data_IF_783198766318
#
_entry.id   IF_783198766318
#
_cell.length_a   1.000
_cell.length_b   1.000
_cell.length_c   1.000
_cell.angle_alpha   90.00
_cell.angle_beta   90.00
_cell.angle_gamma   90.00
#
_symmetry.space_group_name_H-M   'P 1'
#
loop_
_entity.id
_entity.type
_entity.pdbx_description
1 polymer ?
#
# COMPACT_ATOMS: atom_id res chain seq x y z
N UNK A 1 -63.64 28.29 17.48
CA UNK A 1 -62.98 27.79 16.34
C UNK A 1 -60.97 27.84 17.00
N UNK A 2 -60.38 26.50 17.18
CA UNK A 2 -59.33 26.01 17.60
C UNK A 2 -58.64 25.59 16.25
N UNK A 3 -57.40 26.43 15.72
CA UNK A 3 -56.44 25.96 14.11
C UNK A 3 -55.36 25.20 14.91
N UNK A 4 -55.72 23.45 14.99
CA UNK A 4 -54.05 23.24 15.34
C UNK A 4 -53.33 23.04 13.99
N UNK A 5 -52.40 23.89 14.00
CA UNK A 5 -51.02 23.56 13.46
C UNK A 5 -49.61 22.03 13.39
N UNK A 6 -49.69 21.51 12.42
CA UNK A 6 -49.25 20.15 12.81
C UNK A 6 -47.93 20.81 12.44
N UNK A 7 -46.76 20.76 13.04
CA UNK A 7 -45.82 20.65 12.57
C UNK A 7 -44.81 19.55 11.94
N UNK A 8 -44.79 18.97 11.13
CA UNK A 8 -44.16 18.42 10.53
C UNK A 8 -42.37 18.13 10.42
N UNK A 9 -41.62 17.65 11.34
CA UNK A 9 -40.64 17.82 11.42
C UNK A 9 -39.81 16.50 10.75
N UNK A 10 -39.36 16.93 9.40
CA UNK A 10 -38.63 16.32 8.93
C UNK A 10 -36.97 16.17 9.10
N UNK A 11 -36.96 14.75 10.07
CA UNK A 11 -35.67 13.98 10.13
C UNK A 11 -35.06 14.07 8.93
N UNK A 12 -33.72 14.77 9.02
CA UNK A 12 -32.76 14.36 7.80
C UNK A 12 -31.64 13.50 8.71
N UNK A 13 -31.76 12.17 8.79
CA UNK A 13 -30.87 11.49 8.75
C UNK A 13 -29.74 11.60 7.63
N UNK A 14 -28.90 12.39 8.24
CA UNK A 14 -27.47 12.33 7.34
C UNK A 14 -27.02 10.47 7.58
N UNK A 15 -26.96 9.92 6.96
CA UNK A 15 -26.24 8.89 6.54
C UNK A 15 -24.62 9.30 6.31
N UNK A 16 -24.10 8.99 7.54
CA UNK A 16 -22.44 9.35 7.30
C UNK A 16 -21.93 7.68 7.15
N UNK A 17 -21.30 7.96 5.34
CA UNK A 17 -20.75 7.22 4.83
C UNK A 17 -19.59 6.82 5.52
N UNK A 18 -19.74 6.22 6.33
CA UNK A 18 -18.05 5.21 7.34
C UNK A 18 -17.47 4.50 5.57
N UNK A 19 -16.54 5.46 4.66
CA UNK A 19 -16.07 4.65 3.96
C UNK A 19 -14.83 3.55 4.83
N UNK A 20 -15.68 2.99 4.90
CA UNK A 20 -15.00 1.65 5.27
C UNK A 20 -13.40 1.23 4.74
N UNK A 21 -12.70 0.78 5.28
CA UNK A 21 -11.04 0.07 4.23
C UNK A 21 -11.81 -0.90 3.69
N UNK A 22 -10.64 -0.67 2.24
CA UNK A 22 -11.54 -1.58 0.91
C UNK A 22 -11.03 -3.07 1.83
N UNK A 23 -12.02 -3.96 1.07
CA UNK A 23 -12.18 -5.35 1.32
C UNK A 23 -10.84 -6.37 1.01
N UNK A 24 -10.58 -7.46 2.31
CA UNK A 24 -9.30 -8.26 1.25
C UNK A 24 -9.80 -8.98 0.52
N UNK A 25 -9.26 -9.09 -1.08
CA UNK A 25 -9.18 -9.99 -1.65
C UNK A 25 -7.89 -10.67 -2.44
N UNK A 26 -7.35 -11.75 -3.17
CA UNK A 26 -6.46 -12.02 -4.18
C UNK A 26 -6.25 -11.26 -5.39
N UNK A 27 -7.29 -10.65 -5.61
CA UNK A 27 -7.39 -9.72 -6.93
C UNK A 27 -6.30 -9.24 -6.79
N UNK A 28 -5.38 -8.11 -8.14
CA UNK A 28 -4.30 -7.27 -8.31
C UNK A 28 -5.53 -5.94 -7.68
N UNK A 29 -4.24 -5.52 -7.21
CA UNK A 29 -5.09 -3.80 -6.77
C UNK A 29 -4.15 -2.68 -7.54
N UNK A 30 -5.05 -1.51 -8.45
CA UNK A 30 -4.23 -0.88 -8.87
C UNK A 30 -4.78 0.66 -8.60
N UNK A 31 -3.32 1.80 -9.10
CA UNK A 31 -4.27 2.70 -8.89
C UNK A 31 -3.45 3.77 -10.12
N UNK A 32 -3.60 4.13 -10.94
CA UNK A 32 -3.26 5.12 -11.76
C UNK A 32 -2.27 6.28 -11.18
N UNK A 33 -1.07 6.27 -11.40
CA UNK A 33 0.07 7.43 -11.05
C UNK A 33 -1.05 8.44 -12.14
N UNK A 34 -0.47 10.05 -11.44
CA UNK A 34 -0.72 11.28 -11.86
C UNK A 34 -0.45 12.12 -11.42
N UNK A 35 0.28 13.47 -11.92
CA UNK A 35 0.87 14.63 -11.43
C UNK A 35 2.53 14.62 -10.96
N UNK A 36 2.91 15.25 -10.24
CA UNK A 36 4.36 15.20 -9.63
C UNK A 36 4.61 13.60 -9.44
N UNK A 37 5.77 13.39 -9.65
CA UNK A 37 6.39 12.20 -9.24
C UNK A 37 6.94 12.43 -7.50
N UNK A 38 5.93 11.09 -7.08
CA UNK A 38 6.32 10.90 -5.90
C UNK A 38 7.83 10.97 -5.17
N UNK A 39 8.37 11.93 -4.12
CA UNK A 39 9.30 11.17 -2.98
C UNK A 39 9.10 10.36 -1.96
N UNK A 40 9.83 9.06 -1.70
CA UNK A 40 9.30 8.15 -0.89
C UNK A 40 10.70 8.46 0.28
N UNK A 41 10.05 8.63 1.14
CA UNK A 41 11.02 8.71 2.40
C UNK A 41 11.07 7.45 3.66
N UNK A 42 10.78 6.82 3.45
CA UNK A 42 10.84 5.80 4.23
C UNK A 42 9.68 4.38 3.86
N UNK A 43 9.77 3.40 4.54
CA UNK A 43 8.97 1.85 4.53
C UNK A 43 9.05 1.50 6.17
N UNK A 44 7.68 1.18 6.50
CA UNK A 44 7.84 0.09 7.72
C UNK A 44 6.70 -1.02 7.75
N UNK A 45 7.28 -1.90 8.39
CA UNK A 45 5.97 -2.73 8.90
C UNK A 45 5.43 -3.05 9.86
N UNK A 46 4.30 -3.66 10.36
CA UNK A 46 3.29 -3.97 11.51
C UNK A 46 2.52 -4.75 11.57
N UNK A 47 2.88 -5.54 12.44
CA UNK A 47 2.16 -7.15 12.76
C UNK A 47 0.57 -6.59 13.57
N UNK A 48 -0.38 -6.98 13.45
CA UNK A 48 -1.57 -6.47 13.92
C UNK A 48 -2.02 -7.99 14.36
N UNK A 49 -4.01 -7.87 14.85
CA UNK A 49 -4.01 -8.82 14.80
C UNK A 49 -4.69 -9.84 14.51
N UNK A 50 -5.11 -9.40 12.85
CA UNK A 50 -5.80 -10.19 12.16
C UNK A 50 -5.24 -9.77 10.60
N UNK A 51 -3.69 -8.57 10.32
CA UNK A 51 -3.43 -8.94 9.29
C UNK A 51 -1.93 -8.08 9.56
N UNK A 52 -0.68 -8.37 8.05
CA UNK A 52 0.21 -7.69 8.87
C UNK A 52 -0.02 -6.82 7.45
N UNK A 53 1.33 -5.23 8.13
CA UNK A 53 0.85 -4.22 7.35
C UNK A 53 2.15 -3.88 6.78
N UNK A 54 2.59 -3.69 5.80
CA UNK A 54 3.00 -2.32 4.80
C UNK A 54 3.11 -0.64 4.80
N UNK A 55 4.11 -0.37 5.02
CA UNK A 55 3.67 1.02 4.75
C UNK A 55 4.83 1.60 3.77
N UNK A 56 4.37 2.26 2.84
CA UNK A 56 5.41 3.28 2.10
C UNK A 56 5.11 4.55 2.37
N UNK A 57 5.92 5.39 3.08
CA UNK A 57 5.62 7.03 3.53
C UNK A 57 5.82 7.73 1.88
N UNK A 58 5.12 9.08 2.09
CA UNK A 58 5.55 9.73 1.28
C UNK A 58 5.44 11.64 1.49
N UNK A 59 6.79 11.83 0.73
CA UNK A 59 7.23 12.98 1.70
C UNK A 59 6.48 14.34 1.16
N UNK A 60 6.24 13.84 -0.85
CA UNK A 60 6.18 14.59 -1.55
C UNK A 60 5.31 14.42 -3.00
N UNK A 61 4.51 15.09 -3.61
CA UNK A 61 4.46 14.46 -5.05
C UNK A 61 3.04 13.33 -4.84
N UNK A 62 2.98 12.83 -5.86
CA UNK A 62 1.65 12.02 -5.86
C UNK A 62 2.22 10.72 -6.91
N UNK A 63 1.41 9.39 -6.58
CA UNK A 63 1.85 8.18 -7.24
C UNK A 63 0.70 7.05 -7.54
N UNK A 64 0.66 6.26 -8.46
CA UNK A 64 -0.22 5.54 -8.40
C UNK A 64 0.50 3.99 -7.80
N UNK A 65 -0.01 2.91 -8.01
CA UNK A 65 0.23 1.96 -7.34
C UNK A 65 0.05 0.67 -8.25
N UNK A 66 0.81 -0.39 -8.22
CA UNK A 66 0.06 -1.86 -8.93
C UNK A 66 0.43 -3.16 -7.71
N UNK A 67 -0.51 -3.80 -6.80
CA UNK A 67 -0.16 -4.82 -6.42
C UNK A 67 -0.53 -6.03 -6.87
N UNK A 68 -0.01 -6.86 -6.81
CA UNK A 68 -0.54 -8.65 -7.18
C UNK A 68 0.26 -9.47 -6.65
N UNK A 69 -0.47 -10.53 -6.86
CA UNK A 69 0.72 -12.03 -6.40
C UNK A 69 1.65 -12.20 -7.29
N UNK A 70 2.54 -12.34 -7.58
CA UNK A 70 3.59 -12.98 -8.51
C UNK A 70 3.84 -14.61 -8.43
N UNK A 71 4.79 -15.08 -9.36
CA UNK A 71 5.44 -16.24 -9.34
C UNK A 71 6.46 -15.86 -8.20
N UNK A 72 7.39 -15.04 -9.23
CA UNK A 72 9.04 -14.52 -8.58
C UNK A 72 8.43 -12.95 -8.60
N UNK A 73 9.54 -12.20 -8.07
CA UNK A 73 10.04 -10.89 -7.95
C UNK A 73 11.28 -10.60 -8.60
N UNK A 74 11.46 -9.95 -9.75
CA UNK A 74 12.48 -9.50 -10.42
C UNK A 74 13.12 -8.15 -10.14
N UNK A 75 14.46 -7.93 -9.65
CA UNK A 75 14.91 -6.46 -9.53
C UNK A 75 15.02 -5.60 -10.83
N UNK A 76 14.22 -4.35 -11.00
CA UNK A 76 14.55 -3.38 -12.33
C UNK A 76 15.85 -2.35 -12.24
N UNK A 77 17.28 -2.61 -13.14
CA UNK A 77 16.22 -2.87 -14.15
C UNK A 77 16.96 -4.26 -14.51
N UNK A 78 17.60 -4.68 -13.82
CA UNK A 78 18.48 -6.11 -14.17
C UNK A 78 17.59 -7.21 -14.88
N UNK A 79 16.44 -7.52 -14.31
CA UNK A 79 15.70 -8.47 -14.08
C UNK A 79 16.04 -10.12 -13.48
N UNK A 80 16.51 -9.62 -12.45
CA UNK A 80 17.62 -10.90 -11.91
C UNK A 80 16.49 -11.04 -10.88
N UNK A 81 16.28 -12.18 -10.14
CA UNK A 81 15.28 -12.84 -9.35
C UNK A 81 15.82 -12.33 -7.73
N UNK A 82 14.63 -11.62 -7.25
CA UNK A 82 14.75 -11.10 -5.88
C UNK A 82 14.59 -12.22 -4.75
N UNK A 83 15.40 -13.43 -4.44
CA UNK A 83 14.85 -13.79 -3.06
C UNK A 83 14.13 -13.15 -2.45
N UNK A 84 13.12 -13.99 -1.48
CA UNK A 84 12.20 -13.34 -1.07
C UNK A 84 11.98 -15.21 0.29
N UNK A 85 11.49 -14.40 1.51
CA UNK A 85 11.35 -15.63 2.50
C UNK A 85 10.00 -16.21 2.54
N UNK A 86 9.35 -17.08 2.90
CA UNK A 86 7.81 -17.57 2.27
C UNK A 86 8.01 -18.09 1.10
N UNK A 87 6.88 -18.84 1.03
CA UNK A 87 5.99 -19.58 0.31
C UNK A 87 5.20 -18.95 -1.04
N UNK A 88 4.74 -17.65 -0.70
CA UNK A 88 4.16 -17.01 -1.48
C UNK A 88 4.97 -15.09 -1.21
N UNK A 89 4.49 -14.67 -2.71
CA UNK A 89 5.12 -13.51 -2.83
C UNK A 89 3.76 -12.56 -3.64
N UNK A 90 4.45 -11.16 -3.41
CA UNK A 90 3.45 -9.86 -3.59
C UNK A 90 4.54 -8.72 -4.07
N UNK A 91 4.06 -8.26 -5.75
CA UNK A 91 4.90 -7.49 -6.23
C UNK A 91 4.30 -6.02 -6.04
N UNK A 92 4.95 -5.29 -5.43
CA UNK A 92 4.39 -3.64 -5.01
C UNK A 92 5.01 -3.08 -6.10
N UNK A 93 4.60 -2.12 -7.04
CA UNK A 93 5.00 -1.36 -8.39
C UNK A 93 4.29 0.18 -7.64
N UNK A 94 5.03 1.52 -7.36
CA UNK A 94 4.82 2.84 -7.03
C UNK A 94 5.38 3.72 -7.93
N UNK A 95 4.56 4.36 -8.82
CA UNK A 95 4.81 5.08 -10.18
C UNK A 95 3.91 6.23 -10.12
N UNK A 96 4.27 7.69 -10.65
CA UNK A 96 5.90 7.44 -11.00
C UNK A 96 6.25 8.46 -9.53
N UNK A 97 7.31 7.48 -8.95
CA UNK A 97 7.92 7.86 -7.91
C UNK A 97 9.39 7.38 -8.04
N UNK A 98 10.14 8.39 -6.98
CA UNK A 98 11.63 7.96 -6.67
C UNK A 98 11.91 7.38 -5.21
N UNK A 99 12.56 6.75 -4.60
CA UNK A 99 13.46 6.70 -3.52
C UNK A 99 14.62 6.65 -3.20
N UNK A 100 15.15 7.28 -4.08
CA UNK A 100 16.54 8.22 -3.65
C UNK A 100 16.62 10.07 -3.65
N UNK A 101 17.60 10.38 -3.42
CA UNK A 101 17.67 11.93 -2.86
C UNK A 101 17.88 12.31 -4.69
N UNK A 102 18.36 13.78 -4.92
CA UNK A 102 18.36 14.25 -6.31
C UNK A 102 19.94 14.04 -6.18
N UNK A 103 21.19 13.75 -5.46
CA UNK A 103 21.88 13.74 -5.36
C UNK A 103 22.17 12.03 -5.21
N UNK A 104 21.38 10.97 -5.42
CA UNK A 104 21.49 9.99 -5.76
C UNK A 104 21.69 8.69 -4.07
N UNK A 105 21.25 9.63 -3.13
CA UNK A 105 21.62 8.60 -2.07
C UNK A 105 20.01 7.96 -1.47
N UNK A 106 20.32 6.97 -1.17
CA UNK A 106 18.79 5.87 -0.89
C UNK A 106 18.45 6.17 0.75
N UNK A 107 16.88 6.46 0.03
CA UNK A 107 16.21 6.80 1.10
C UNK A 107 15.31 5.93 2.34
N UNK A 108 15.23 4.45 1.46
CA UNK A 108 14.64 3.29 1.66
C UNK A 108 15.35 2.26 2.24
N UNK A 109 14.81 1.37 3.12
CA UNK A 109 16.18 -0.07 3.67
C UNK A 109 15.72 -0.83 2.35
N UNK A 110 16.79 -1.45 2.27
CA UNK A 110 16.91 -2.65 1.34
C UNK A 110 16.25 -3.95 1.50
N UNK A 111 16.08 -4.07 2.84
CA UNK A 111 15.32 -4.88 3.04
C UNK A 111 14.76 -4.86 4.58
N UNK A 112 13.41 -5.50 5.11
CA UNK A 112 12.47 -5.64 6.43
C UNK A 112 12.53 -6.96 6.16
N UNK A 113 12.86 -7.44 7.83
CA UNK A 113 12.36 -8.61 7.79
C UNK A 113 11.68 -8.56 9.88
N UNK A 114 9.95 -8.38 9.26
CA UNK A 114 9.38 -8.76 10.60
C UNK A 114 8.91 -10.03 10.91
N UNK A 115 8.55 -10.02 11.88
CA UNK A 115 8.09 -11.60 12.79
C UNK A 115 6.66 -11.94 12.54
N UNK A 116 6.01 -10.63 11.29
CA UNK A 116 4.81 -11.46 11.46
C UNK A 116 4.19 -12.56 11.19
N UNK A 117 3.04 -13.08 11.11
CA UNK A 117 2.25 -14.55 10.92
C UNK A 117 2.08 -14.88 10.05
N UNK A 118 1.90 -13.53 8.65
CA UNK A 118 2.34 -13.98 7.24
C UNK A 118 2.85 -13.13 6.25
N UNK A 119 3.55 -11.88 6.75
CA UNK A 119 4.84 -11.65 6.48
C UNK A 119 6.23 -11.58 6.64
N UNK A 120 6.76 -12.15 6.15
CA UNK A 120 8.10 -12.70 6.35
C UNK A 120 8.83 -11.81 5.90
N UNK A 121 8.81 -10.86 4.94
CA UNK A 121 10.31 -9.95 4.43
C UNK A 121 9.48 -9.25 3.35
N UNK A 122 10.68 -7.86 3.09
CA UNK A 122 10.05 -6.65 2.27
C UNK A 122 11.61 -6.78 1.95
N UNK A 123 11.29 -6.92 0.66
CA UNK A 123 12.44 -6.30 -0.44
C UNK A 123 12.33 -5.62 -1.11
N UNK A 124 13.39 -4.01 -1.20
CA UNK A 124 13.47 -3.01 -2.46
C UNK A 124 13.82 -3.94 -3.72
N UNK A 125 12.94 -3.90 -4.94
CA UNK A 125 13.52 -5.06 -5.98
C UNK A 125 13.83 -4.21 -7.02
N UNK A 126 13.25 -2.62 -7.29
CA UNK A 126 13.97 -1.93 -7.64
C UNK A 126 13.81 -0.24 -7.48
N UNK A 127 14.35 1.20 -8.16
CA UNK A 127 14.23 2.66 -7.75
C UNK A 127 14.68 3.10 -9.39
N UNK A 128 14.45 2.59 -10.43
CA UNK A 128 14.66 3.18 -11.27
C UNK A 128 13.52 3.72 -11.90
N UNK A 129 14.42 4.94 -13.39
CA UNK A 129 13.20 5.38 -14.06
C UNK A 129 12.01 5.98 -14.03
N UNK A 130 11.55 6.60 -12.52
CA UNK A 130 10.55 7.12 -12.03
C UNK A 130 9.62 5.54 -11.51
N UNK A 131 10.50 4.52 -11.44
CA UNK A 131 9.35 3.35 -11.06
C UNK A 131 10.42 2.71 -9.31
N UNK A 132 9.57 2.77 -8.41
CA UNK A 132 9.98 2.16 -7.34
C UNK A 132 9.41 1.01 -6.79
N UNK A 133 9.93 -0.78 -6.76
CA UNK A 133 8.87 -1.45 -6.56
C UNK A 133 9.44 -2.19 -5.29
N UNK A 134 8.67 -3.36 -4.79
CA UNK A 134 9.00 -4.08 -3.66
C UNK A 134 8.64 -5.18 -4.21
N UNK A 135 9.44 -5.96 -3.61
CA UNK A 135 8.58 -7.89 -2.97
C UNK A 135 8.61 -8.05 -1.87
N UNK A 136 7.39 -8.35 -1.59
CA UNK A 136 6.93 -9.23 -0.04
C UNK A 136 7.00 -10.43 -0.53
N UNK A 137 7.29 -11.19 1.23
CA UNK A 137 7.88 -12.80 0.64
C UNK A 137 6.64 -12.93 1.97
N UNK A 138 5.56 -14.02 1.83
CA UNK A 138 4.69 -14.50 2.65
C UNK A 138 4.48 -15.51 3.08
N UNK A 139 4.17 -16.16 4.03
CA UNK A 139 4.08 -17.73 4.17
C UNK A 139 2.90 -18.23 3.61
N UNK A 140 1.90 -17.74 3.58
CA UNK A 140 0.89 -18.06 2.69
C UNK A 140 0.16 -17.12 1.88
N UNK A 141 -0.80 -17.78 0.49
CA UNK A 141 -1.64 -17.25 -0.12
C UNK A 141 -3.08 -16.63 0.71
N UNK A 142 -3.26 -15.60 1.10
CA UNK A 142 -4.48 -15.11 1.71
C UNK A 142 -4.63 -13.57 1.00
N UNK A 143 -6.10 -13.23 1.23
CA UNK A 143 -6.55 -11.74 0.67
C UNK A 143 -5.66 -10.43 1.22
N UNK A 144 -5.39 -9.38 0.12
CA UNK A 144 -4.81 -8.08 0.67
C UNK A 144 -5.72 -6.93 0.37
N UNK A 145 -5.23 -5.89 1.04
CA UNK A 145 -6.02 -4.80 0.87
C UNK A 145 -4.76 -3.81 -0.01
N UNK A 146 -5.14 -2.59 -0.39
CA UNK A 146 -4.18 -1.37 -0.88
C UNK A 146 -5.11 -0.20 -0.38
N UNK A 147 -4.40 0.71 0.45
CA UNK A 147 -5.14 2.03 0.40
C UNK A 147 -4.29 3.17 0.45
N UNK A 148 -4.96 4.36 0.33
CA UNK A 148 -3.95 5.36 0.83
C UNK A 148 -4.22 6.13 2.37
N UNK A 149 -3.19 6.27 2.82
CA UNK A 149 -3.57 7.55 3.93
C UNK A 149 -2.92 8.81 3.57
N UNK A 150 -4.00 10.24 4.36
CA UNK A 150 -3.35 11.31 4.21
C UNK A 150 -3.01 11.87 5.66
N UNK A 151 -2.12 12.70 5.53
CA UNK A 151 -1.87 13.20 6.99
C UNK A 151 -0.92 12.35 7.73
N UNK A 152 0.36 12.42 7.60
CA UNK A 152 1.00 12.53 6.45
C UNK A 152 0.33 11.08 5.43
N UNK A 153 1.18 11.20 3.97
CA UNK A 153 0.94 10.20 2.67
C UNK A 153 1.33 9.52 2.75
N UNK A 154 0.54 8.61 2.95
CA UNK A 154 1.05 6.95 2.64
C UNK A 154 0.43 6.10 1.97
N UNK A 155 1.19 5.33 1.39
CA UNK A 155 0.14 3.80 0.35
C UNK A 155 1.01 2.47 1.58
N UNK A 156 -0.63 1.96 1.97
CA UNK A 156 -0.89 0.78 2.81
C UNK A 156 -0.68 -0.79 1.93
N UNK A 157 -0.36 -1.38 2.63
CA UNK A 157 -0.48 -2.37 1.96
C UNK A 157 -0.88 -3.62 3.17
N UNK A 158 -2.13 -3.97 3.69
CA UNK A 158 -2.25 -5.10 4.42
C UNK A 158 -2.91 -6.64 3.71
N UNK A 159 -1.82 -7.47 4.20
CA UNK A 159 -2.53 -9.14 4.38
C UNK A 159 -2.89 -9.64 5.22
N UNK A 160 -4.22 -10.31 4.82
CA UNK A 160 -4.63 -10.84 6.02
C UNK A 160 -3.88 -12.30 6.50
N UNK A 161 -4.23 -12.54 7.85
CA UNK A 161 -3.72 -13.92 8.22
C UNK A 161 -4.67 -14.77 9.22
#
# INVERSE_FOLDING_TARGET
>A
MAATAVALAVLLALAAQAFGLPPFSTAPKTLPGSGAQAQLSGIDTGCHATFDRFVIHIASGMSGYDVRYVSRVVADPSGNPVPLQGSKRIRVVVHPARGHTTAGANLLPATLTPLCPNLRQVKRAGDFEGVVSFGLGLARKTGFRVFRLTGPTRIVVDVAH
#
